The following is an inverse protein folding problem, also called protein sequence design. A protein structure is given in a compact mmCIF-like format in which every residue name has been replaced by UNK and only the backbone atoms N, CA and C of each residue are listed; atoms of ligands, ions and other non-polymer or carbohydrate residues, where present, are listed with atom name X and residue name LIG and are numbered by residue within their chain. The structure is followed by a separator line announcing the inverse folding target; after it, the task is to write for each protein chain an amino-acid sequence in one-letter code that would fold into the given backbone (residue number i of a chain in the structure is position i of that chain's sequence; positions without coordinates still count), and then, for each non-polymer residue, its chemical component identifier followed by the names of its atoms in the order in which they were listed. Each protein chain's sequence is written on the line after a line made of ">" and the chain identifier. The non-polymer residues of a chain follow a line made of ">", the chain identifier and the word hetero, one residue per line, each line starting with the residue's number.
data_IF_848881422099
#
_entry.id   IF_848881422099
#
_cell.length_a   1.000
_cell.length_b   1.000
_cell.length_c   1.000
_cell.angle_alpha   90.00
_cell.angle_beta   90.00
_cell.angle_gamma   90.00
#
_symmetry.space_group_name_H-M   'P 1'
#
loop_
_entity.id
_entity.type
_entity.pdbx_description
1 polymer ?
#
# COMPACT_ATOMS: atom_id res chain seq x y z
N UNK A 1 0.13 4.93 -40.18
CA UNK A 1 0.25 4.54 -38.92
C UNK A 1 -0.10 5.36 -38.46
N UNK A 2 -1.54 5.64 -37.40
CA UNK A 2 -2.09 6.22 -37.25
C UNK A 2 -1.79 7.04 -35.79
N UNK A 3 -1.74 8.00 -35.41
CA UNK A 3 -1.05 8.63 -34.25
C UNK A 3 -2.09 8.64 -33.11
N UNK A 4 -3.29 8.58 -33.21
CA UNK A 4 -4.40 8.00 -32.07
C UNK A 4 -4.00 6.35 -31.52
N UNK A 5 -3.33 5.45 -32.74
CA UNK A 5 -2.90 4.60 -31.77
C UNK A 5 -1.52 4.09 -31.27
N UNK A 6 -0.76 5.54 -31.49
CA UNK A 6 0.31 5.38 -30.26
C UNK A 6 -0.30 5.92 -28.53
N UNK A 7 -1.13 7.03 -29.01
CA UNK A 7 -1.74 7.77 -27.85
C UNK A 7 -2.29 6.88 -27.15
N UNK A 8 -2.89 5.88 -27.44
CA UNK A 8 -3.71 4.87 -26.28
C UNK A 8 -3.18 3.70 -26.29
N UNK A 9 -2.30 3.18 -26.76
CA UNK A 9 -0.98 2.19 -26.39
C UNK A 9 -0.18 3.35 -24.94
N UNK A 10 0.25 4.33 -25.24
CA UNK A 10 0.57 4.89 -24.03
C UNK A 10 -0.04 5.18 -22.99
N UNK A 11 -1.10 4.80 -23.07
CA UNK A 11 -2.05 5.39 -21.72
C UNK A 11 -1.97 3.95 -20.88
N UNK A 12 -2.70 2.75 -22.35
CA UNK A 12 -2.56 1.90 -21.72
C UNK A 12 -1.48 1.10 -20.98
N UNK A 13 -0.07 1.49 -21.14
CA UNK A 13 1.14 1.45 -20.78
C UNK A 13 0.94 1.96 -19.53
N UNK A 14 0.65 3.36 -19.19
CA UNK A 14 0.86 3.90 -17.77
C UNK A 14 -0.44 3.65 -17.05
N UNK A 15 -1.57 3.05 -17.24
CA UNK A 15 -2.76 2.93 -16.91
C UNK A 15 -2.07 1.26 -16.27
N UNK A 16 -1.40 0.12 -17.08
CA UNK A 16 -0.75 -0.94 -16.35
C UNK A 16 0.44 -0.84 -15.54
N UNK A 17 0.89 0.09 -15.79
CA UNK A 17 2.56 0.46 -14.96
C UNK A 17 1.39 0.98 -13.83
N UNK A 18 0.72 1.92 -13.60
CA UNK A 18 -0.26 2.01 -12.35
C UNK A 18 -0.78 1.34 -11.15
N UNK A 19 -1.18 0.24 -12.28
CA UNK A 19 -1.68 -0.72 -11.62
C UNK A 19 -0.88 -1.92 -11.06
N UNK A 20 0.63 -1.65 -11.31
CA UNK A 20 1.89 -2.68 -11.05
C UNK A 20 2.17 -1.63 -10.12
N UNK A 21 3.00 -0.43 -10.28
CA UNK A 21 3.25 0.33 -9.32
C UNK A 21 2.42 0.98 -8.23
N UNK A 22 1.08 0.56 -8.54
CA UNK A 22 0.22 0.98 -6.67
C UNK A 22 0.29 2.62 -6.88
N UNK A 23 -0.55 3.04 -7.93
CA UNK A 23 -0.53 4.95 -8.20
C UNK A 23 -1.06 5.84 -7.08
N UNK A 24 -0.16 6.52 -6.14
CA UNK A 24 0.25 7.30 -5.39
C UNK A 24 -1.36 8.21 -5.52
N UNK A 25 -2.61 7.37 -4.57
CA UNK A 25 -3.17 8.16 -4.20
C UNK A 25 -2.75 8.77 -2.85
N UNK A 26 -2.28 10.31 -2.48
CA UNK A 26 -1.91 10.59 -1.35
C UNK A 26 -3.81 10.52 -0.29
N UNK A 27 -3.67 9.06 -0.10
CA UNK A 27 -4.88 9.21 1.27
C UNK A 27 -4.17 9.66 2.44
N UNK A 28 -4.02 11.39 2.25
CA UNK A 28 -3.98 11.93 3.25
C UNK A 28 -5.12 11.71 3.78
N UNK A 29 -5.45 10.64 4.74
CA UNK A 29 -6.56 10.59 5.66
C UNK A 29 -6.02 10.97 6.94
N UNK A 30 -6.08 12.14 6.56
CA UNK A 30 -6.33 13.09 7.86
C UNK A 30 -7.05 12.72 8.80
N UNK A 31 -7.07 11.94 9.58
CA UNK A 31 -7.95 11.45 10.34
C UNK A 31 -6.92 12.32 11.89
N UNK A 32 -7.59 13.11 12.61
CA UNK A 32 -7.33 13.90 13.46
C UNK A 32 -7.10 12.69 14.88
N UNK A 33 -6.05 12.96 15.31
CA UNK A 33 -5.77 12.56 17.01
C UNK A 33 -5.01 13.19 17.57
N UNK A 34 -5.78 14.19 18.62
CA UNK A 34 -4.55 14.81 19.88
C UNK A 34 -3.81 13.87 20.39
N UNK A 35 -2.46 13.51 20.30
CA UNK A 35 -1.78 12.73 21.23
C UNK A 35 -0.35 12.92 21.53
N UNK A 36 -0.08 14.35 22.11
CA UNK A 36 1.68 13.71 22.59
C UNK A 36 2.34 14.42 21.47
N UNK A 37 3.90 14.61 21.97
CA UNK A 37 4.38 15.80 20.93
C UNK A 37 5.83 14.71 21.05
N UNK A 38 7.01 14.97 20.54
CA UNK A 38 8.14 14.73 20.13
C UNK A 38 8.24 12.94 19.92
N UNK A 39 8.18 12.79 18.59
CA UNK A 39 9.43 11.49 18.00
C UNK A 39 9.66 11.82 16.37
N UNK A 40 10.23 12.86 15.55
CA UNK A 40 10.05 13.46 14.19
C UNK A 40 11.16 12.20 14.16
N UNK A 41 11.91 11.70 14.47
CA UNK A 41 13.17 10.76 13.08
C UNK A 41 12.67 8.87 13.69
N UNK A 42 12.09 8.45 14.88
CA UNK A 42 11.58 7.34 15.28
C UNK A 42 10.39 7.10 14.10
N UNK A 43 9.42 7.94 13.23
CA UNK A 43 8.47 7.49 12.45
C UNK A 43 9.05 6.50 11.12
N UNK A 44 10.34 6.99 11.02
CA UNK A 44 10.72 6.30 9.84
C UNK A 44 11.29 4.90 9.67
N UNK A 45 11.24 4.19 10.69
CA UNK A 45 11.21 2.31 10.72
C UNK A 45 9.94 1.72 11.62
N UNK A 46 9.41 2.67 11.64
CA UNK A 46 8.34 1.15 12.29
C UNK A 46 6.52 1.55 11.74
N UNK A 47 6.14 0.61 11.17
CA UNK A 47 5.00 1.02 10.69
C UNK A 47 4.13 1.58 11.90
N UNK A 48 2.97 2.35 11.09
CA UNK A 48 1.96 2.40 11.97
C UNK A 48 0.98 1.68 12.77
N UNK A 49 0.70 1.93 13.88
CA UNK A 49 0.14 0.94 14.60
C UNK A 49 -1.48 0.50 14.04
N UNK A 50 -1.90 1.70 13.93
CA UNK A 50 -3.39 1.60 12.52
C UNK A 50 -3.29 0.76 11.61
N UNK A 51 -2.05 1.10 10.92
CA UNK A 51 -2.02 -0.40 9.50
C UNK A 51 -2.09 -1.69 9.84
N UNK A 52 -0.99 -1.91 11.19
CA UNK A 52 -1.31 -3.08 11.20
C UNK A 52 -2.54 -3.90 12.31
N UNK A 53 -2.78 -2.79 12.97
CA UNK A 53 -4.71 -3.09 13.57
C UNK A 53 -4.92 -3.47 12.01
N UNK A 54 -5.28 -2.60 11.20
CA UNK A 54 -5.79 -3.11 10.63
C UNK A 54 -6.13 -3.80 9.08
N UNK A 55 -4.92 -4.53 8.61
CA UNK A 55 -4.28 -5.59 8.21
C UNK A 55 -4.98 -6.83 9.29
N UNK A 56 -4.52 -6.97 10.61
CA UNK A 56 -4.47 -8.43 11.36
C UNK A 56 -6.29 -8.49 11.36
N UNK A 57 -6.86 -7.20 11.37
CA UNK A 57 -8.55 -7.27 10.82
C UNK A 57 -8.78 -7.89 9.61
N UNK A 58 -8.31 -7.57 8.58
CA UNK A 58 -8.98 -7.89 7.56
C UNK A 58 -8.57 -9.51 7.40
N UNK A 59 -7.38 -10.06 7.96
CA UNK A 59 -6.89 -11.41 7.94
C UNK A 59 -7.88 -12.00 9.04
N UNK A 60 -8.75 -11.52 9.66
CA UNK A 60 -9.38 -12.72 10.58
C UNK A 60 -8.52 -12.35 12.19
N UNK A 61 -8.02 -11.75 12.20
CA UNK A 61 -7.48 -11.66 13.60
C UNK A 61 -6.28 -12.52 13.24
N UNK A 62 -5.43 -13.10 12.34
CA UNK A 62 -4.59 -13.88 12.08
C UNK A 62 -3.16 -12.85 12.06
N UNK A 63 -2.31 -12.65 13.06
CA UNK A 63 -1.14 -11.76 12.73
C UNK A 63 -0.01 -12.17 12.40
N UNK A 64 -0.35 -13.49 11.58
CA UNK A 64 0.84 -14.62 11.39
C UNK A 64 0.84 -14.55 9.75
N UNK A 65 -0.54 -14.68 9.84
CA UNK A 65 -0.90 -14.55 7.80
C UNK A 65 -0.26 -12.41 7.46
N UNK A 66 -0.67 -12.07 8.06
CA UNK A 66 -0.45 -10.79 8.10
C UNK A 66 0.50 -10.47 8.22
N UNK A 67 1.60 -10.78 8.46
CA UNK A 67 3.13 -10.32 8.44
C UNK A 67 3.22 -11.55 7.31
N UNK A 68 3.16 -12.50 6.75
CA UNK A 68 3.52 -13.31 5.90
C UNK A 68 3.11 -12.70 4.46
N UNK A 69 1.98 -11.91 4.34
CA UNK A 69 1.51 -11.42 3.63
C UNK A 69 2.40 -10.08 3.11
N UNK A 70 2.50 -9.48 4.56
CA UNK A 70 3.55 -8.13 4.28
C UNK A 70 5.06 -8.70 3.58
N UNK A 71 5.40 -9.90 3.98
CA UNK A 71 6.71 -10.30 3.78
C UNK A 71 6.85 -10.52 2.38
N UNK A 72 5.78 -11.20 1.87
CA UNK A 72 5.83 -11.59 0.14
C UNK A 72 5.62 -10.35 -0.44
N UNK A 73 5.09 -9.03 0.19
CA UNK A 73 4.82 -8.29 -0.63
C UNK A 73 6.10 -7.39 -0.68
N UNK A 74 6.96 -7.13 0.39
CA UNK A 74 8.35 -6.75 0.64
C UNK A 74 9.34 -7.90 -0.21
N UNK A 75 9.37 -8.33 0.01
CA UNK A 75 9.87 -9.46 -0.71
C UNK A 75 10.19 -9.38 -3.05
N UNK A 76 8.91 -8.74 -3.33
CA UNK A 76 8.34 -8.59 -4.68
C UNK A 76 8.65 -6.91 -4.84
N UNK A 77 9.15 -5.91 -3.82
CA UNK A 77 9.46 -4.68 -3.87
C UNK A 77 10.64 -4.38 -2.84
N UNK A 78 11.76 -4.81 -3.13
CA UNK A 78 12.87 -4.64 -2.78
C UNK A 78 13.13 -3.04 -3.03
N UNK A 79 13.10 -2.27 -2.16
CA UNK A 79 13.59 -0.63 -1.66
C UNK A 79 12.32 0.15 -1.65
N UNK A 80 11.32 -0.91 -0.97
CA UNK A 80 10.07 0.11 -0.98
C UNK A 80 10.15 0.41 1.17
N UNK A 81 9.60 1.09 1.38
CA UNK A 81 9.36 1.26 3.20
C UNK A 81 8.37 0.33 3.37
N UNK A 82 8.97 -0.08 4.90
CA UNK A 82 7.99 -1.38 5.63
C UNK A 82 6.40 -0.78 5.87
N UNK A 83 6.26 0.66 5.81
CA UNK A 83 4.45 1.15 6.16
C UNK A 83 3.88 1.00 4.54
N UNK A 84 4.67 1.04 3.45
CA UNK A 84 3.95 1.03 2.08
C UNK A 84 3.79 -0.54 1.93
N UNK A 85 4.87 -1.27 2.46
CA UNK A 85 4.56 -2.83 1.95
C UNK A 85 3.17 -3.23 2.88
N UNK A 86 3.19 -2.79 4.05
CA UNK A 86 1.58 -2.88 5.15
C UNK A 86 0.30 -2.26 4.30
N UNK A 87 0.50 -1.15 3.54
CA UNK A 87 -0.71 -0.75 2.64
C UNK A 87 -0.91 -1.34 1.82
N UNK A 88 -0.05 -1.57 1.33
CA UNK A 88 0.02 -2.60 -0.40
C UNK A 88 -0.58 -3.45 0.09
N UNK A 89 -0.42 -4.62 0.97
CA UNK A 89 -0.97 -5.93 1.74
C UNK A 89 -2.68 -5.74 2.03
N UNK A 90 -2.96 -4.53 2.82
CA UNK A 90 -4.18 -3.96 3.13
C UNK A 90 -5.04 -3.93 1.28
N UNK A 91 -4.40 -3.23 0.56
CA UNK A 91 -4.91 -2.92 -0.51
C UNK A 91 -5.69 -3.98 -0.98
N UNK A 92 -4.46 -4.82 -1.46
CA UNK A 92 -4.81 -6.19 -2.37
C UNK A 92 -5.78 -6.79 -1.46
N UNK A 93 -6.02 -7.22 0.02
CA UNK A 93 -6.83 -7.99 0.63
C UNK A 93 -8.89 -7.49 0.31
N UNK A 94 -8.62 -6.05 0.45
CA UNK A 94 -10.06 -4.88 0.06
C UNK A 94 -10.27 -5.24 -1.35
N UNK A 95 -8.88 -5.07 -2.17
CA UNK A 95 -9.20 -5.19 -3.56
C UNK A 95 -10.29 -7.19 -3.77
N UNK A 96 -9.43 -7.86 -3.41
CA UNK A 96 -10.12 -9.20 -3.80
C UNK A 96 -11.44 -9.65 -3.04
N UNK A 97 -11.52 -8.72 -1.83
CA UNK A 97 -13.03 -8.83 -1.41
C UNK A 97 -14.72 -8.05 -2.22
N UNK A 98 -13.87 -7.40 -3.34
CA UNK A 98 -14.34 -6.26 -3.99
C UNK A 98 -14.66 -6.73 -5.46
N UNK A 99 -13.87 -7.86 -5.73
CA UNK A 99 -13.91 -8.96 -6.71
C UNK A 99 -14.70 -9.94 -6.94
#
# INVERSE_FOLDING_TARGET
>A
MSFLSIIIAIALLLALISWLTGYRLPIQRRTQSLGGGSSSIQRERGVARSTRKRLVGLVGGNAAVAQRLVSDVQHRNPGRTEQWCWEKAIYDIERDRRA
#
